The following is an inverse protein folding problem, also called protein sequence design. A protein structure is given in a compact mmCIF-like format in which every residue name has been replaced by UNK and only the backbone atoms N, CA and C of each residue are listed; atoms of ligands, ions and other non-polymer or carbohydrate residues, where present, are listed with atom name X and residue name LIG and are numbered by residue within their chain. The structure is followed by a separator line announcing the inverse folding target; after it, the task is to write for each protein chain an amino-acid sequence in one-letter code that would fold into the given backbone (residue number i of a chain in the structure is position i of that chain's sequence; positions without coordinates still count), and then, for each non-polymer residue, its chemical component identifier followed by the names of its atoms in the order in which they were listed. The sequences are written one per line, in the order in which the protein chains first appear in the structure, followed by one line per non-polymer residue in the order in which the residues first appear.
data_IF_849341638377
#
_entry.id   IF_849341638377
#
_cell.length_a   1.000
_cell.length_b   1.000
_cell.length_c   1.000
_cell.angle_alpha   90.00
_cell.angle_beta   90.00
_cell.angle_gamma   90.00
#
_symmetry.space_group_name_H-M   'P 1'
#
loop_
_entity.id
_entity.type
_entity.pdbx_description
1 polymer ?
#
# COMPACT_ATOMS: atom_id res chain seq x y z
N UNK A 1 1.77 6.53 -0.49
CA UNK A 1 2.52 6.89 0.51
C UNK A 1 3.27 5.98 1.41
N UNK A 2 4.52 6.81 1.60
CA UNK A 2 5.54 6.39 2.54
C UNK A 2 5.73 6.81 4.08
N UNK A 3 6.20 5.82 4.89
CA UNK A 3 6.14 6.53 6.67
C UNK A 3 7.80 5.90 6.64
N UNK A 4 8.37 6.59 7.15
CA UNK A 4 10.25 6.06 6.85
C UNK A 4 10.21 5.25 8.02
N UNK A 5 9.44 5.33 9.17
CA UNK A 5 10.11 4.16 10.23
C UNK A 5 9.20 2.86 9.84
N UNK A 6 8.12 2.80 9.38
CA UNK A 6 7.33 1.74 8.79
C UNK A 6 8.72 1.06 7.51
N UNK A 7 9.16 1.51 7.01
CA UNK A 7 10.05 1.33 5.94
C UNK A 7 11.06 0.80 6.21
N UNK A 8 11.59 1.57 7.47
CA UNK A 8 12.95 1.04 8.00
C UNK A 8 13.12 -0.12 8.99
N UNK A 9 11.64 -0.84 9.43
CA UNK A 9 11.26 -1.74 10.41
C UNK A 9 11.18 -2.69 8.79
N UNK A 10 11.14 -2.47 7.68
CA UNK A 10 10.43 -3.46 6.53
C UNK A 10 11.22 -3.94 6.12
N UNK A 11 12.35 -2.90 6.66
CA UNK A 11 13.99 -3.42 5.32
C UNK A 11 15.17 -3.93 6.06
N UNK A 12 14.67 -3.80 8.02
CA UNK A 12 15.33 -4.34 8.54
C UNK A 12 15.23 -5.72 9.49
N UNK A 13 13.84 -6.43 9.02
CA UNK A 13 13.19 -7.22 9.62
C UNK A 13 12.64 -8.18 8.46
N UNK A 14 12.27 -7.46 7.42
CA UNK A 14 11.12 -8.18 6.52
C UNK A 14 12.14 -9.38 5.39
N UNK A 15 11.36 -10.00 4.51
CA UNK A 15 12.21 -10.40 3.46
C UNK A 15 12.88 -9.78 2.44
N UNK A 16 13.39 -9.67 2.28
CA UNK A 16 14.75 -9.40 0.67
C UNK A 16 13.62 -9.19 -0.26
N UNK A 17 13.37 -7.78 -0.74
CA UNK A 17 12.19 -7.43 -1.48
C UNK A 17 12.55 -7.12 -2.76
N UNK A 18 14.04 -7.56 -3.00
CA UNK A 18 15.01 -6.83 -3.74
C UNK A 18 14.14 -7.69 -5.04
N UNK A 19 13.71 -6.87 -6.60
CA UNK A 19 13.24 -7.96 -7.72
C UNK A 19 14.37 -8.68 -8.44
N UNK A 20 14.40 -9.92 -8.47
CA UNK A 20 14.95 -10.67 -8.92
C UNK A 20 15.85 -10.28 -10.38
N UNK A 21 16.80 -10.32 -10.26
CA UNK A 21 17.74 -9.32 -11.35
C UNK A 21 17.27 -10.25 -12.70
N UNK A 22 16.54 -9.57 -13.76
CA UNK A 22 16.02 -10.58 -14.85
C UNK A 22 17.30 -10.27 -15.79
N UNK A 23 17.53 -11.21 -16.67
CA UNK A 23 18.74 -10.94 -18.12
C UNK A 23 18.70 -9.84 -18.92
N UNK A 24 17.14 -9.56 -18.91
CA UNK A 24 16.86 -8.31 -19.66
C UNK A 24 16.58 -7.69 -19.34
N UNK A 25 16.49 -7.19 -17.93
CA UNK A 25 16.86 -5.94 -17.60
C UNK A 25 18.52 -5.34 -16.93
N UNK A 26 18.58 -4.68 -18.31
CA UNK A 26 19.48 -3.78 -18.52
C UNK A 26 20.55 -2.76 -17.72
N UNK A 27 21.74 -2.37 -17.58
CA UNK A 27 22.50 -1.29 -16.61
C UNK A 27 21.55 -0.33 -17.17
N UNK A 28 20.88 0.35 -18.32
CA UNK A 28 20.72 1.47 -18.81
C UNK A 28 19.21 1.54 -18.23
N UNK A 29 18.60 0.78 -18.06
CA UNK A 29 16.83 0.01 -17.51
C UNK A 29 17.18 0.76 -16.11
N UNK A 30 18.36 0.06 -15.34
CA UNK A 30 18.40 0.37 -14.01
C UNK A 30 18.10 1.92 -13.70
N UNK A 31 19.41 2.54 -14.86
CA UNK A 31 19.52 4.11 -14.32
C UNK A 31 18.49 4.66 -14.43
N UNK A 32 17.47 4.38 -15.57
CA UNK A 32 16.32 5.13 -15.68
C UNK A 32 15.24 5.22 -14.77
N UNK A 33 14.93 3.52 -14.24
CA UNK A 33 14.20 3.21 -12.92
C UNK A 33 14.80 4.07 -11.84
N UNK A 34 16.11 4.45 -11.56
CA UNK A 34 16.69 4.86 -10.28
C UNK A 34 16.13 6.43 -10.54
N UNK A 35 15.89 7.13 -12.12
CA UNK A 35 16.04 8.66 -12.44
C UNK A 35 14.18 8.73 -12.07
N UNK A 36 13.19 7.68 -12.79
CA UNK A 36 11.95 7.95 -12.53
C UNK A 36 11.60 7.80 -10.98
N UNK A 37 12.58 7.01 -10.46
CA UNK A 37 11.70 6.66 -8.72
C UNK A 37 11.95 8.21 -8.33
N UNK A 38 13.28 8.64 -8.41
CA UNK A 38 13.89 9.93 -7.57
C UNK A 38 12.80 10.94 -8.04
N UNK A 39 12.58 11.04 -9.19
CA UNK A 39 11.39 12.14 -9.78
C UNK A 39 10.18 11.71 -8.69
N UNK A 40 9.59 10.79 -9.12
CA UNK A 40 8.27 10.53 -8.66
C UNK A 40 8.89 10.78 -6.87
N UNK A 41 9.55 10.44 -6.03
CA UNK A 41 9.71 10.63 -4.69
C UNK A 41 9.65 12.19 -4.25
N UNK A 42 10.52 12.83 -4.75
CA UNK A 42 10.21 14.36 -4.70
C UNK A 42 8.84 14.77 -4.90
N UNK A 43 8.29 14.53 -6.11
CA UNK A 43 6.77 14.71 -6.45
C UNK A 43 5.74 14.42 -5.34
N UNK A 44 5.94 13.19 -4.72
CA UNK A 44 5.03 12.67 -3.69
C UNK A 44 5.63 12.76 -2.44
N UNK A 45 6.43 13.58 -1.98
CA UNK A 45 8.01 13.14 -0.59
C UNK A 45 7.12 14.72 0.13
N UNK A 46 7.05 15.56 -0.45
CA UNK A 46 6.79 17.19 -0.15
C UNK A 46 5.33 17.46 -0.14
N UNK A 47 4.49 17.75 0.41
CA UNK A 47 3.14 18.49 0.54
C UNK A 47 3.29 19.32 -0.37
N UNK A 48 3.76 20.72 -0.47
CA UNK A 48 3.68 21.67 -0.90
C UNK A 48 4.27 21.22 -2.67
N UNK A 49 4.86 20.48 -3.00
CA UNK A 49 5.51 19.99 -4.24
C UNK A 49 4.10 19.53 -4.82
N UNK A 50 3.80 18.30 -3.88
CA UNK A 50 2.19 17.58 -3.58
C UNK A 50 1.71 18.56 -4.79
N UNK A 51 0.83 19.19 -4.09
CA UNK A 51 -0.37 20.14 -4.30
C UNK A 51 0.11 21.12 -5.70
N UNK A 52 1.08 21.69 -5.46
CA UNK A 52 1.40 22.61 -6.95
C UNK A 52 1.42 21.36 -8.14
N UNK A 53 2.30 20.22 -7.83
CA UNK A 53 1.83 19.33 -9.04
C UNK A 53 0.54 18.83 -9.56
N UNK A 54 -0.39 18.80 -8.35
CA UNK A 54 -2.09 18.65 -8.88
C UNK A 54 -2.46 19.88 -9.81
N UNK A 55 -2.13 20.97 -8.93
CA UNK A 55 -2.70 22.19 -9.52
C UNK A 55 -2.20 22.30 -11.06
N UNK A 56 -1.06 21.92 -11.38
CA UNK A 56 -0.26 22.03 -12.94
C UNK A 56 -1.01 20.67 -13.76
N UNK A 57 -1.24 19.74 -13.36
CA UNK A 57 -1.88 18.97 -14.33
C UNK A 57 -3.52 18.57 -13.79
N UNK A 58 -4.28 19.90 -13.22
CA UNK A 58 -5.73 19.77 -12.90
C UNK A 58 -6.13 18.68 -12.03
N UNK A 59 -5.44 18.23 -11.14
CA UNK A 59 -5.57 17.21 -10.29
C UNK A 59 -6.92 17.98 -9.15
N UNK A 60 -7.71 17.84 -9.34
CA UNK A 60 -8.53 18.28 -8.11
C UNK A 60 -8.62 17.82 -6.89
N UNK A 61 -8.85 16.24 -7.04
CA UNK A 61 -8.77 15.33 -5.64
C UNK A 61 -7.60 14.16 -6.00
N UNK A 62 -6.59 13.98 -4.84
CA UNK A 62 -6.05 12.26 -5.49
C UNK A 62 -6.11 11.68 -3.89
N UNK A 63 -5.93 10.42 -4.67
CA UNK A 63 -6.51 9.41 -3.31
C UNK A 63 -4.85 8.90 -2.92
N UNK A 64 -5.05 8.82 -1.65
CA UNK A 64 -4.17 8.63 -1.03
C UNK A 64 -3.72 6.80 -0.36
N UNK A 65 -2.52 6.08 -1.17
CA UNK A 65 -2.72 5.06 -0.25
C UNK A 65 -1.51 4.67 0.35
N UNK A 66 -1.01 3.60 0.99
CA UNK A 66 -0.38 2.84 1.06
C UNK A 66 1.48 2.70 -0.31
N UNK A 67 2.51 2.51 0.56
CA UNK A 67 3.11 2.43 -0.11
C UNK A 67 3.67 0.84 -0.73
N UNK A 68 3.34 0.01 -1.76
CA UNK A 68 2.99 -1.36 -1.83
C UNK A 68 4.55 -1.95 -0.99
N UNK A 69 5.48 -2.60 -1.75
CA UNK A 69 6.11 -3.22 -1.63
C UNK A 69 6.80 -2.97 -0.26
N UNK A 70 7.70 -1.45 -0.16
CA UNK A 70 8.42 -1.11 0.67
C UNK A 70 7.46 -0.73 2.09
N UNK A 71 6.74 -1.10 2.27
CA UNK A 71 5.61 -0.95 3.67
C UNK A 71 4.35 -2.36 3.56
N UNK A 72 5.20 -3.82 3.13
CA UNK A 72 4.11 -4.92 2.91
C UNK A 72 4.62 -5.35 4.48
N UNK A 73 3.70 -5.43 5.20
CA UNK A 73 4.01 -6.18 6.55
C UNK A 73 3.54 -7.37 6.66
N UNK A 74 2.53 -8.21 6.21
CA UNK A 74 2.14 -9.02 5.93
C UNK A 74 2.92 -10.41 6.42
N UNK A 75 3.84 -10.72 6.33
CA UNK A 75 5.26 -11.31 6.13
C UNK A 75 5.67 -11.17 8.02
N UNK A 76 4.54 -10.19 8.75
CA UNK A 76 5.30 -10.36 9.87
C UNK A 76 4.24 -10.81 10.81
N UNK A 77 4.23 -11.28 12.29
CA UNK A 77 2.59 -11.98 13.01
C UNK A 77 1.96 -11.27 13.04
N UNK A 78 0.62 -11.47 13.30
CA UNK A 78 -0.76 -10.28 13.15
C UNK A 78 -0.55 -9.19 14.07
N UNK A 79 0.06 -9.00 15.02
CA UNK A 79 0.17 -8.17 16.13
C UNK A 79 1.12 -7.24 15.92
N UNK A 80 2.29 -7.78 15.27
CA UNK A 80 3.54 -6.75 14.83
C UNK A 80 2.84 -5.98 13.37
N UNK A 81 2.06 -6.88 12.46
CA UNK A 81 1.64 -6.27 11.16
C UNK A 81 0.57 -5.27 11.41
N UNK A 82 -0.07 -5.35 12.65
CA UNK A 82 -1.48 -4.56 12.78
C UNK A 82 -0.43 -3.11 13.24
N UNK A 83 0.22 -3.16 14.21
CA UNK A 83 0.54 -1.93 14.73
C UNK A 83 1.45 -1.36 13.89
N UNK A 84 2.24 -1.96 12.26
CA UNK A 84 2.80 -0.93 11.59
C UNK A 84 1.27 -0.82 10.47
N UNK A 85 0.29 -1.23 10.25
CA UNK A 85 -0.68 -0.98 9.44
C UNK A 85 -1.39 0.37 10.20
N UNK A 86 -1.74 0.00 11.06
CA UNK A 86 -2.21 1.45 12.24
C UNK A 86 -1.30 2.62 12.07
N UNK A 87 -0.39 2.20 12.02
CA UNK A 87 0.77 3.57 11.88
C UNK A 87 1.05 4.14 10.23
N UNK A 88 0.60 3.75 9.13
CA UNK A 88 0.24 3.60 8.15
C UNK A 88 -1.14 4.88 7.83
N UNK A 89 -1.79 4.06 8.55
CA UNK A 89 -3.25 4.43 8.43
C UNK A 89 -3.56 5.33 9.14
N UNK A 90 -2.60 6.14 10.07
CA UNK A 90 -2.83 7.10 11.22
C UNK A 90 -1.83 8.38 10.19
N UNK A 91 -0.73 8.32 9.71
CA UNK A 91 -0.20 8.47 8.87
C UNK A 91 -0.97 9.47 7.46
N UNK A 92 -1.54 8.41 6.67
CA UNK A 92 -2.35 8.96 5.85
C UNK A 92 -3.67 10.09 6.12
N UNK A 93 -4.11 9.19 7.33
CA UNK A 93 -5.65 10.60 8.34
C UNK A 93 -4.79 11.43 8.15
N UNK A 94 -3.41 11.94 9.06
CA UNK A 94 -3.14 13.58 9.20
C UNK A 94 -3.02 13.82 8.45
N UNK A 95 -2.48 13.49 6.90
CA UNK A 95 -2.30 13.76 6.04
C UNK A 95 -3.65 14.66 5.25
N UNK A 96 -4.73 13.80 5.16
CA UNK A 96 -6.35 14.34 4.58
C UNK A 96 -6.65 15.01 5.38
N UNK A 97 -6.59 15.11 6.83
CA UNK A 97 -6.76 16.05 8.03
C UNK A 97 -6.24 17.46 7.99
N UNK A 98 -4.94 17.62 7.12
CA UNK A 98 -4.27 18.76 6.60
C UNK A 98 -5.19 19.24 5.64
N UNK A 99 -5.88 18.48 4.27
CA UNK A 99 -6.17 19.18 2.91
C UNK A 99 -7.35 18.27 2.80
N UNK A 100 -8.34 18.39 3.32
CA UNK A 100 -9.50 17.24 3.60
C UNK A 100 -10.48 17.53 1.68
N UNK A 101 -10.26 19.07 1.07
CA UNK A 101 -10.48 18.48 0.01
C UNK A 101 -9.85 18.89 -1.59
N UNK A 102 -8.52 18.49 -0.65
CA UNK A 102 -7.55 17.66 -2.02
C UNK A 102 -7.35 16.43 -1.83
N UNK A 103 -7.45 15.83 -0.76
CA UNK A 103 -7.05 14.04 -0.61
C UNK A 103 -7.95 13.84 0.39
N UNK A 104 -8.26 12.02 -0.27
CA UNK A 104 -8.73 10.69 -0.03
C UNK A 104 -8.12 9.88 0.74
N UNK A 105 -8.26 9.07 1.69
CA UNK A 105 -7.42 8.36 2.17
C UNK A 105 -7.57 6.90 2.45
N UNK A 106 -7.28 5.95 1.65
CA UNK A 106 -7.27 4.65 1.79
C UNK A 106 -6.19 3.92 2.55
N UNK A 107 -6.76 3.17 4.01
CA UNK A 107 -5.72 2.65 4.93
C UNK A 107 -5.33 1.12 4.22
N UNK A 108 -4.28 0.90 5.34
CA UNK A 108 -4.11 -0.96 4.98
C UNK A 108 -4.58 -2.01 6.07
N UNK A 109 -4.50 -3.01 5.86
CA UNK A 109 -5.01 -4.00 6.91
C UNK A 109 -3.88 -5.06 7.00
N UNK A 110 -3.83 -5.93 8.36
CA UNK A 110 -2.96 -7.24 8.02
C UNK A 110 -4.33 -8.38 7.81
N UNK A 111 -4.14 -8.47 6.24
CA UNK A 111 -5.43 -9.17 5.85
C UNK A 111 -4.89 -10.51 5.97
N UNK A 112 -3.43 -11.26 6.00
CA UNK A 112 -3.46 -13.08 6.31
C UNK A 112 -4.04 -12.89 7.92
N UNK A 113 -4.46 -11.53 8.30
CA UNK A 113 -5.32 -12.07 9.82
C UNK A 113 -6.48 -11.59 10.06
N UNK A 114 -7.55 -12.28 9.09
CA UNK A 114 -8.83 -11.52 8.77
C UNK A 114 -9.54 -10.76 10.00
N UNK A 115 -9.75 -11.18 11.21
CA UNK A 115 -10.66 -10.89 12.06
C UNK A 115 -9.90 -9.15 12.53
N UNK A 116 -8.88 -9.35 12.63
CA UNK A 116 -7.52 -8.12 12.99
C UNK A 116 -8.02 -6.85 11.83
N UNK A 117 -8.43 -7.58 10.33
CA UNK A 117 -7.98 -7.21 9.24
C UNK A 117 -9.56 -6.27 9.31
N UNK A 118 -10.38 -7.38 9.57
CA UNK A 118 -11.86 -6.72 9.98
C UNK A 118 -12.38 -5.13 10.96
N UNK A 119 -11.36 -5.55 12.11
CA UNK A 119 -11.24 -4.46 13.05
C UNK A 119 -10.65 -3.17 12.56
N UNK A 120 -9.26 -3.35 11.66
CA UNK A 120 -8.66 -2.50 11.34
C UNK A 120 -8.97 -1.73 10.39
N UNK A 121 -9.89 -2.02 9.58
CA UNK A 121 -10.99 -1.59 8.48
C UNK A 121 -12.35 -0.69 9.29
N UNK A 122 -12.75 -1.21 9.88
CA UNK A 122 -13.34 -0.35 10.58
C UNK A 122 -13.02 0.72 11.60
N UNK A 123 -11.78 0.40 12.18
CA UNK A 123 -11.08 1.66 12.86
C UNK A 123 -10.75 2.98 11.35
N UNK A 124 -10.26 2.29 10.64
CA UNK A 124 -9.71 3.11 9.60
C UNK A 124 -11.10 4.32 8.66
N UNK A 125 -12.30 3.86 8.75
CA UNK A 125 -13.21 4.25 9.00
C UNK A 125 -14.12 4.89 9.21
N UNK A 126 -14.46 4.71 10.63
CA UNK A 126 -14.94 5.28 11.83
C UNK A 126 -13.72 5.85 12.44
N UNK A 127 -13.29 5.62 13.04
CA UNK A 127 -11.99 6.49 13.81
C UNK A 127 -11.32 7.89 12.50
N UNK A 128 -10.97 7.16 11.83
CA UNK A 128 -9.51 7.96 10.72
C UNK A 128 -10.29 8.36 9.82
N UNK A 129 -11.46 8.21 9.80
CA UNK A 129 -11.99 8.88 8.34
C UNK A 129 -11.72 8.60 6.89
N UNK A 130 -11.11 7.38 6.95
CA UNK A 130 -10.97 7.18 5.51
C UNK A 130 -11.88 6.15 4.78
N UNK A 131 -11.77 6.15 4.27
CA UNK A 131 -12.83 5.83 2.81
C UNK A 131 -12.84 4.17 2.50
N UNK A 132 -11.71 3.42 2.72
CA UNK A 132 -11.72 2.51 2.89
C UNK A 132 -9.79 1.24 2.72
N UNK A 133 -9.80 0.78 2.33
CA UNK A 133 -8.56 0.04 2.45
C UNK A 133 -7.81 -0.69 1.00
N UNK A 134 -6.46 -0.53 0.85
CA UNK A 134 -5.65 -1.20 -0.35
C UNK A 134 -5.31 -2.82 0.28
N UNK A 135 -5.80 -3.82 -0.39
CA UNK A 135 -5.55 -4.86 -0.04
C UNK A 135 -4.45 -5.33 -1.24
N UNK A 136 -3.65 -6.59 -1.07
CA UNK A 136 -2.90 -7.21 -1.67
C UNK A 136 -4.00 -8.36 -2.80
N UNK A 137 -3.07 -8.81 -3.81
CA UNK A 137 -3.49 -9.72 -4.46
C UNK A 137 -3.97 -10.97 -3.89
N UNK A 138 -3.07 -11.35 -3.11
CA UNK A 138 -3.25 -12.71 -2.39
C UNK A 138 -2.68 -11.80 -0.71
N UNK A 139 -3.10 -13.03 0.14
CA UNK A 139 -2.39 -13.05 1.87
C UNK A 139 -2.02 -14.00 2.27
N UNK A 140 -0.22 -14.21 2.19
CA UNK A 140 0.44 -14.99 2.94
C UNK A 140 -0.04 -16.48 2.40
N UNK A 141 -0.12 -16.83 1.37
CA UNK A 141 -1.18 -18.37 1.35
C UNK A 141 -2.22 -18.67 1.15
N UNK A 142 -2.89 -17.17 1.02
CA UNK A 142 -4.49 -17.29 1.04
C UNK A 142 -4.81 -16.37 -0.39
N UNK A 143 -5.56 -16.94 -0.86
CA UNK A 143 -6.37 -16.39 -2.20
C UNK A 143 -7.07 -15.91 -1.41
N UNK A 144 -7.87 -14.43 -1.78
CA UNK A 144 -9.00 -13.71 -1.60
C UNK A 144 -10.16 -14.18 -1.93
N UNK A 145 -10.49 -15.37 -2.87
CA UNK A 145 -11.85 -16.29 -2.57
C UNK A 145 -11.87 -17.07 -1.07
N UNK A 146 -10.33 -16.82 -0.25
CA UNK A 146 -10.49 -18.35 1.06
C UNK A 146 -11.42 -17.47 2.01
N UNK A 147 -12.39 -19.18 2.05
CA UNK A 147 -13.51 -18.72 3.50
C UNK A 147 -13.00 -17.98 4.21
N UNK A 148 -11.83 -18.14 5.18
CA UNK A 148 -11.37 -17.63 6.43
C UNK A 148 -11.05 -15.94 5.87
N UNK A 149 -11.26 -15.33 4.76
CA UNK A 149 -11.49 -14.28 4.74
C UNK A 149 -13.04 -13.64 5.17
N UNK A 150 -13.77 -14.49 5.62
CA UNK A 150 -15.18 -13.61 4.83
C UNK A 150 -15.49 -12.46 6.49
N UNK A 151 -14.88 -12.37 7.45
CA UNK A 151 -14.58 -11.96 8.26
C UNK A 151 -14.83 -10.39 7.59
N UNK A 152 -13.68 -10.21 7.18
CA UNK A 152 -13.26 -8.85 6.56
C UNK A 152 -13.92 -8.46 5.43
N UNK A 153 -14.55 -9.49 4.72
CA UNK A 153 -15.85 -9.40 3.32
C UNK A 153 -16.59 -9.03 4.04
N UNK A 154 -17.47 -9.47 4.99
CA UNK A 154 -18.62 -9.10 5.71
C UNK A 154 -18.58 -7.59 6.35
N UNK A 155 -17.46 -7.56 6.56
CA UNK A 155 -17.30 -5.74 7.67
C UNK A 155 -17.12 -4.95 6.44
N UNK A 156 -16.80 -5.04 5.22
CA UNK A 156 -15.95 -4.22 4.30
C UNK A 156 -17.43 -4.07 3.90
N UNK A 157 -18.14 -5.28 3.08
CA UNK A 157 -19.96 -4.95 3.07
C UNK A 157 -20.49 -4.19 3.55
N UNK A 158 -20.93 -3.90 5.08
CA UNK A 158 -21.29 -3.69 6.00
C UNK A 158 -21.14 -2.23 6.06
N UNK A 159 -19.74 -1.91 5.80
CA UNK A 159 -19.22 -0.83 6.00
C UNK A 159 -19.38 0.27 4.67
N UNK A 160 -19.77 -0.51 3.81
CA UNK A 160 -19.67 0.32 2.62
C UNK A 160 -18.15 0.77 2.07
N UNK A 161 -17.11 -0.22 2.25
CA UNK A 161 -15.66 -0.29 2.16
C UNK A 161 -15.59 0.39 0.73
N UNK A 162 -14.57 0.83 0.30
CA UNK A 162 -13.63 1.06 -1.19
C UNK A 162 -12.58 0.08 -1.16
N UNK A 163 -12.63 -0.71 -1.48
CA UNK A 163 -11.84 -1.46 -2.08
C UNK A 163 -10.25 -1.56 -3.24
N UNK A 164 -9.25 -1.42 -2.85
CA UNK A 164 -8.33 -0.86 -3.47
C UNK A 164 -7.07 -2.20 -3.64
N UNK A 165 -7.95 -3.21 -5.06
CA UNK A 165 -6.55 -4.08 -5.18
C UNK A 165 -5.43 -3.58 -5.98
N UNK A 166 -4.47 -3.84 -4.96
CA UNK A 166 -3.07 -3.45 -5.77
C UNK A 166 -2.22 -5.01 -5.40
N UNK A 167 -1.48 -5.16 -6.91
CA UNK A 167 -0.81 -6.27 -7.50
C UNK A 167 0.04 -7.05 -5.93
N UNK A 168 0.41 -7.67 -5.72
CA UNK A 168 1.35 -7.79 -4.19
C UNK A 168 2.16 -8.98 -4.55
N UNK A 169 3.38 -8.65 -5.93
CA UNK A 169 4.22 -9.58 -6.17
C UNK A 169 3.26 -11.02 -7.00
N UNK A 170 4.07 -11.37 -8.32
CA UNK A 170 3.74 -12.68 -9.05
C UNK A 170 4.79 -13.22 -8.48
N UNK A 171 4.47 -14.85 -7.91
CA UNK A 171 4.96 -15.82 -7.23
C UNK A 171 5.36 -16.62 -8.61
N UNK A 172 4.67 -16.65 -9.64
CA UNK A 172 4.89 -17.33 -10.90
C UNK A 172 6.46 -16.71 -11.45
N UNK A 173 7.63 -17.27 -11.38
CA UNK A 173 8.27 -16.61 -12.56
C UNK A 173 8.73 -17.03 -13.92
N UNK A 174 7.81 -17.32 -14.60
CA UNK A 174 7.46 -17.23 -16.11
C UNK A 174 6.94 -16.19 -16.35
N UNK A 175 6.25 -14.67 -15.76
CA UNK A 175 6.30 -13.36 -15.33
C UNK A 175 7.45 -12.17 -15.40
N UNK A 176 8.07 -13.21 -14.87
CA UNK A 176 10.00 -12.18 -14.60
C UNK A 176 10.02 -11.92 -15.83
N UNK A 177 10.31 -12.66 -17.43
CA UNK A 177 10.50 -11.81 -18.65
C UNK A 177 9.87 -10.57 -19.23
N UNK A 178 9.13 -10.31 -18.63
CA UNK A 178 7.90 -9.63 -19.46
C UNK A 178 7.45 -8.30 -18.28
N UNK A 179 8.24 -8.22 -17.41
CA UNK A 179 8.52 -7.15 -16.25
C UNK A 179 6.96 -7.23 -15.05
N UNK A 180 6.58 -8.22 -15.59
CA UNK A 180 5.14 -8.16 -14.71
C UNK A 180 5.24 -8.89 -13.25
N UNK A 181 6.53 -9.05 -12.60
CA UNK A 181 6.31 -9.47 -10.84
C UNK A 181 5.66 -8.42 -10.11
N UNK A 182 5.15 -7.39 -10.39
CA UNK A 182 4.41 -6.39 -9.58
C UNK A 182 2.42 -6.26 -10.17
N UNK A 183 2.35 -7.15 -11.30
CA UNK A 183 0.85 -7.32 -11.28
C UNK A 183 0.21 -8.34 -11.20
#
# INVERSE_FOLDING_TARGET
MRVPEVVAFCRGHGPDATPPSHPRYTEAMRLEDAKWSDVHRVRTGDMATRLRVMDEQGVDIQVLTPSGISQYTLWADPQTSLQWERRINESIAEMVAGHPDRFVGLGSVPLHAPELAADELEYCMKSLGLRGVQIPSHAEGMELGDPQLRPFWARAEKLGAALFLHPAGITEKRYYPYHLWNS
#
